data_IF_346653476944
#
_entry.id   IF_346653476944
#
_cell.length_a   1.000
_cell.length_b   1.000
_cell.length_c   1.000
_cell.angle_alpha   90.00
_cell.angle_beta   90.00
_cell.angle_gamma   90.00
#
_symmetry.space_group_name_H-M   'P 1'
#
loop_
_entity.id
_entity.type
_entity.pdbx_description
1 polymer ?
#
# COMPACT_ATOMS: atom_id res chain seq x y z
N UNK A 1 17.31 -13.92 1.49
CA UNK A 1 16.75 -14.07 0.16
C UNK A 1 16.55 -12.00 -0.30
N UNK A 2 15.83 -11.47 0.79
CA UNK A 2 15.49 -9.90 0.17
C UNK A 2 16.92 -9.46 0.28
N UNK A 3 17.44 -9.17 1.65
CA UNK A 3 19.27 -8.56 1.52
C UNK A 3 19.97 -9.16 0.19
N UNK A 4 19.99 -9.82 -0.10
CA UNK A 4 20.77 -10.34 -1.71
C UNK A 4 20.03 -9.85 -2.46
N UNK A 5 18.92 -9.99 -2.74
CA UNK A 5 18.76 -8.87 -4.23
C UNK A 5 18.57 -7.97 -3.83
N UNK A 6 18.85 -7.06 -2.94
CA UNK A 6 18.55 -5.60 -2.61
C UNK A 6 16.98 -5.27 -2.65
N UNK A 7 16.07 -5.93 -2.22
CA UNK A 7 14.78 -6.30 -1.93
C UNK A 7 14.30 -5.74 -0.41
N UNK A 8 14.18 -4.56 -0.47
CA UNK A 8 12.95 -4.00 0.46
C UNK A 8 11.70 -5.08 1.23
N UNK A 9 12.54 -5.32 2.78
CA UNK A 9 11.17 -6.33 3.69
C UNK A 9 10.35 -5.56 4.54
N UNK A 10 9.39 -5.94 4.28
CA UNK A 10 8.22 -5.01 5.39
C UNK A 10 7.08 -6.62 6.13
N UNK A 11 6.97 -6.44 7.23
CA UNK A 11 6.62 -7.46 8.02
C UNK A 11 5.36 -6.87 8.20
N UNK A 12 4.06 -7.16 8.47
CA UNK A 12 2.65 -7.18 8.81
C UNK A 12 2.50 -7.01 10.51
N UNK A 13 1.78 -5.76 10.52
CA UNK A 13 1.47 -5.74 11.62
C UNK A 13 2.51 -5.27 13.61
N UNK A 14 3.74 -6.62 13.28
CA UNK A 14 4.53 -7.00 14.02
C UNK A 14 6.01 -5.97 14.37
N UNK A 15 5.31 -4.59 14.90
CA UNK A 15 6.68 -3.73 14.98
C UNK A 15 8.36 -4.15 15.64
N UNK A 16 7.89 -5.11 16.62
CA UNK A 16 8.83 -5.90 17.65
C UNK A 16 9.69 -6.54 17.33
N UNK A 17 9.30 -7.30 16.38
CA UNK A 17 10.00 -8.42 15.34
C UNK A 17 10.54 -7.36 14.22
N UNK A 18 10.09 -6.41 13.87
CA UNK A 18 10.41 -6.43 12.17
C UNK A 18 11.69 -4.96 12.93
N UNK A 19 11.78 -4.29 14.46
CA UNK A 19 13.04 -3.84 15.11
C UNK A 19 14.13 -5.10 15.14
N UNK A 20 13.69 -5.87 16.20
CA UNK A 20 14.34 -7.15 16.35
C UNK A 20 15.50 -7.74 15.00
N UNK A 21 14.76 -7.61 13.75
CA UNK A 21 15.44 -8.17 12.76
C UNK A 21 15.94 -7.37 11.95
N UNK A 22 15.62 -5.42 12.55
CA UNK A 22 16.44 -5.00 11.36
C UNK A 22 15.66 -4.89 10.06
N UNK A 23 14.95 -4.81 9.89
CA UNK A 23 13.53 -5.23 8.69
C UNK A 23 13.85 -3.35 8.40
N UNK A 24 13.45 -3.19 6.79
CA UNK A 24 12.73 -1.95 6.62
C UNK A 24 11.91 -1.55 6.48
N UNK A 25 10.80 -2.02 7.66
CA UNK A 25 9.97 -1.40 7.86
C UNK A 25 8.88 -2.41 8.02
N UNK A 26 7.40 -2.22 8.65
CA UNK A 26 6.37 -2.42 9.05
C UNK A 26 5.09 -2.31 7.83
N UNK A 27 4.42 -3.15 7.63
CA UNK A 27 2.72 -2.91 6.88
C UNK A 27 2.04 -2.51 8.12
N UNK A 28 0.79 -1.71 8.00
CA UNK A 28 -0.07 -1.83 8.71
C UNK A 28 -1.60 -2.38 7.98
N UNK A 29 -2.38 -3.31 7.79
CA UNK A 29 -3.80 -2.93 6.75
C UNK A 29 -4.48 -2.13 7.86
N UNK A 30 -5.66 -2.26 6.60
CA UNK A 30 -6.65 -1.16 6.50
C UNK A 30 -7.62 -1.50 8.14
N UNK A 31 -7.86 -2.74 8.21
CA UNK A 31 -8.47 -3.03 9.27
C UNK A 31 -8.21 -2.95 10.88
N UNK A 32 -6.56 -2.66 11.12
CA UNK A 32 -5.70 -2.60 12.45
C UNK A 32 -6.13 -0.98 12.82
N UNK A 33 -6.26 -0.84 13.49
CA UNK A 33 -6.98 0.65 14.07
C UNK A 33 -6.00 0.72 15.66
N UNK A 34 -4.92 -0.15 16.17
CA UNK A 34 -4.27 0.52 16.77
C UNK A 34 -3.20 1.52 17.03
N UNK A 35 -3.20 2.43 17.90
CA UNK A 35 -2.18 3.63 17.56
C UNK A 35 -0.64 3.14 18.72
N UNK A 36 -0.78 1.66 18.83
CA UNK A 36 0.63 1.59 19.37
C UNK A 36 2.02 1.70 19.20
N UNK A 37 1.98 2.10 17.58
CA UNK A 37 3.41 1.90 17.23
C UNK A 37 4.16 3.24 17.49
N UNK A 38 3.17 4.23 18.04
CA UNK A 38 4.10 5.29 18.37
C UNK A 38 4.77 5.28 18.97
N UNK A 39 4.45 4.59 20.44
CA UNK A 39 5.62 4.52 21.21
C UNK A 39 7.16 3.91 20.88
N UNK A 40 7.42 3.43 20.02
CA UNK A 40 8.46 2.85 19.10
C UNK A 40 9.38 3.91 18.98
N UNK A 41 10.48 3.86 19.80
CA UNK A 41 11.94 4.73 19.12
C UNK A 41 12.20 4.13 17.54
N UNK A 42 11.64 4.53 16.36
CA UNK A 42 11.82 4.05 14.90
C UNK A 42 12.66 4.31 13.83
N UNK A 43 13.70 3.77 13.87
CA UNK A 43 15.21 4.54 13.10
C UNK A 43 14.91 5.13 12.18
N UNK A 44 15.55 6.24 11.16
CA UNK A 44 15.58 7.06 10.55
C UNK A 44 14.82 6.40 9.05
N UNK A 45 15.38 4.96 8.96
CA UNK A 45 14.94 4.19 7.63
C UNK A 45 14.18 3.07 7.72
N UNK A 46 13.86 3.43 8.78
CA UNK A 46 12.71 2.52 9.17
C UNK A 46 11.39 3.39 8.70
N UNK A 47 10.54 2.30 7.53
CA UNK A 47 9.62 2.87 7.22
C UNK A 47 8.35 2.28 7.71
N UNK A 48 7.12 3.38 7.84
CA UNK A 48 5.87 2.38 8.72
C UNK A 48 5.12 2.62 7.24
N UNK A 49 3.88 1.75 6.43
CA UNK A 49 3.55 1.56 5.45
C UNK A 49 1.98 0.85 6.11
N UNK A 50 0.73 2.12 5.12
CA UNK A 50 0.28 1.70 5.69
C UNK A 50 -1.54 1.37 4.53
N UNK A 51 -2.25 0.62 4.75
CA UNK A 51 -3.90 0.47 3.12
C UNK A 51 -4.63 1.19 4.21
N UNK A 52 -5.40 1.67 3.57
CA UNK A 52 -6.98 2.56 3.70
C UNK A 52 -7.63 2.15 2.71
N UNK A 53 -9.10 2.09 3.07
CA UNK A 53 -10.22 1.98 1.57
C UNK A 53 -11.22 3.53 1.47
N UNK A 54 -11.38 4.26 3.35
CA UNK A 54 -11.57 5.24 3.03
C UNK A 54 -11.19 6.48 3.90
N UNK A 55 -11.83 7.53 3.74
CA UNK A 55 -11.14 8.60 4.93
C UNK A 55 -10.74 8.59 5.74
N UNK A 56 -12.07 8.05 6.70
CA UNK A 56 -11.81 7.42 8.36
C UNK A 56 -10.64 6.90 8.52
N UNK A 57 -10.11 5.44 7.55
CA UNK A 57 -8.88 4.69 8.14
C UNK A 57 -7.61 5.52 7.36
N UNK A 58 -7.56 6.45 6.62
CA UNK A 58 -6.45 6.98 5.83
C UNK A 58 -5.80 8.20 7.34
N UNK A 59 -7.64 8.95 8.18
CA UNK A 59 -6.76 9.57 9.08
C UNK A 59 -6.28 8.57 10.58
N UNK A 60 -6.64 7.26 10.25
CA UNK A 60 -6.53 6.23 11.53
C UNK A 60 -4.67 6.16 11.38
N UNK A 61 -4.01 5.70 9.80
CA UNK A 61 -2.86 5.49 9.26
C UNK A 61 -2.18 6.68 9.28
N UNK A 62 -2.30 7.96 9.43
CA UNK A 62 -1.88 9.09 9.54
C UNK A 62 -1.59 9.20 11.30
N UNK A 63 -2.82 9.01 12.14
CA UNK A 63 -2.54 8.63 13.39
C UNK A 63 -1.15 7.59 13.72
N UNK A 64 -1.50 6.36 12.75
CA UNK A 64 -0.43 5.22 13.34
C UNK A 64 1.03 5.77 12.83
N UNK A 65 1.24 6.83 12.54
CA UNK A 65 2.83 7.45 11.81
C UNK A 65 3.29 6.61 10.33
N UNK A 66 2.27 6.05 9.54
CA UNK A 66 1.85 5.93 7.56
C UNK A 66 3.10 7.14 7.26
N UNK A 67 4.06 6.78 6.86
CA UNK A 67 4.74 7.26 5.81
C UNK A 67 4.30 7.29 4.38
N UNK A 68 3.53 6.27 4.17
CA UNK A 68 2.92 6.43 2.97
C UNK A 68 2.17 5.28 2.94
N UNK A 69 0.50 5.53 2.24
CA UNK A 69 -0.53 4.89 2.43
C UNK A 69 -1.37 4.10 0.86
N UNK A 70 -1.24 2.97 0.88
CA UNK A 70 -1.67 2.06 -0.33
C UNK A 70 -3.72 2.47 0.12
N UNK A 71 -4.32 2.97 -1.24
CA UNK A 71 -5.42 3.35 -0.72
C UNK A 71 -6.06 2.70 -2.42
N UNK A 72 -6.75 2.20 -1.71
CA UNK A 72 -7.55 0.99 -2.96
C UNK A 72 -8.94 0.86 -2.52
N UNK A 73 -9.76 0.25 -3.30
CA UNK A 73 -9.35 0.11 -4.88
C UNK A 73 -9.56 1.48 -5.62
N UNK A 74 -8.61 1.77 -6.73
CA UNK A 74 -8.65 2.94 -7.54
C UNK A 74 -9.78 2.73 -8.54
N UNK A 75 -9.32 1.15 -9.41
CA UNK A 75 -10.52 0.97 -10.51
C UNK A 75 -10.87 -0.01 -9.57
N UNK A 76 -12.52 -0.25 -10.98
CA UNK A 76 -12.80 -1.75 -10.61
C UNK A 76 -12.41 -3.03 -10.74
N UNK A 77 -12.36 -3.99 -9.37
CA UNK A 77 -12.05 -5.24 -9.22
C UNK A 77 -12.85 -6.61 -9.23
N UNK A 78 -13.11 -7.30 -10.04
CA UNK A 78 -13.78 -8.39 -9.79
C UNK A 78 -14.42 -8.65 -8.86
N UNK A 79 -14.03 -8.64 -7.53
CA UNK A 79 -14.38 -8.97 -6.08
C UNK A 79 -15.15 -8.22 -5.55
N UNK A 80 -15.12 -6.53 -6.06
CA UNK A 80 -15.58 -5.52 -5.19
C UNK A 80 -16.24 -4.63 -6.15
N UNK A 81 -17.92 -4.34 -5.43
CA UNK A 81 -18.76 -3.41 -6.22
C UNK A 81 -18.22 -1.73 -6.22
N UNK A 82 -17.61 -1.30 -5.06
CA UNK A 82 -17.36 -0.10 -5.13
C UNK A 82 -15.85 0.22 -5.39
N UNK A 83 -15.60 1.33 -6.44
CA UNK A 83 -14.05 1.62 -6.15
C UNK A 83 -14.34 3.57 -6.07
N UNK A 84 -12.93 3.86 -6.10
CA UNK A 84 -12.58 5.25 -6.04
C UNK A 84 -12.57 6.13 -6.64
N UNK A 85 -12.37 5.24 -8.04
CA UNK A 85 -12.23 6.38 -9.34
C UNK A 85 -11.08 7.52 -9.25
N UNK A 86 -10.85 8.44 -10.22
CA UNK A 86 -10.01 9.58 -9.86
C UNK A 86 -10.35 10.85 -9.28
N UNK A 87 -11.37 11.48 -9.67
CA UNK A 87 -11.86 12.04 -8.19
C UNK A 87 -12.12 12.07 -7.01
N UNK A 88 -12.84 11.03 -6.51
CA UNK A 88 -12.86 10.52 -5.27
C UNK A 88 -11.80 10.30 -4.35
N UNK A 89 -10.44 9.31 -5.84
CA UNK A 89 -8.97 9.48 -4.86
C UNK A 89 -8.48 10.71 -4.69
N UNK A 90 -8.43 11.15 -5.58
CA UNK A 90 -7.35 12.95 -5.43
C UNK A 90 -8.46 13.89 -4.39
N UNK A 91 -10.03 13.74 -4.45
CA UNK A 91 -10.39 14.65 -2.95
C UNK A 91 -10.07 13.72 -1.65
N UNK A 92 -9.89 12.46 -1.73
CA UNK A 92 -9.61 11.71 -0.51
C UNK A 92 -7.67 11.86 -0.11
N UNK A 93 -6.83 12.67 -1.01
CA UNK A 93 -6.00 12.79 -0.90
C UNK A 93 -5.27 14.26 -1.13
N UNK A 94 -5.98 14.88 -0.91
CA UNK A 94 -6.00 16.40 -0.89
C UNK A 94 -5.25 16.83 0.27
N UNK A 95 -4.77 17.42 0.37
CA UNK A 95 -4.25 18.69 1.45
C UNK A 95 -3.53 16.96 2.92
N UNK A 96 -3.10 16.47 2.41
CA UNK A 96 -2.68 15.14 3.48
C UNK A 96 -1.02 15.29 3.06
N UNK A 97 -0.73 15.00 4.43
CA UNK A 97 0.93 14.97 4.57
C UNK A 97 1.64 13.70 4.14
N UNK A 98 1.17 12.28 4.01
CA UNK A 98 1.23 11.52 3.61
C UNK A 98 1.41 11.18 2.26
N UNK A 99 2.43 10.22 2.16
CA UNK A 99 2.58 9.21 0.50
C UNK A 99 1.42 8.62 0.06
N UNK A 100 0.28 8.85 -1.30
CA UNK A 100 -0.56 7.63 -1.78
C UNK A 100 0.51 6.84 -2.54
N UNK A 101 -0.12 5.74 -2.42
CA UNK A 101 0.23 5.01 -3.66
C UNK A 101 -1.11 3.94 -3.98
N UNK A 102 -1.35 3.99 -5.22
CA UNK A 102 -2.09 4.07 -5.94
C UNK A 102 -2.55 2.04 -6.22
N UNK A 103 -3.57 1.34 -5.63
CA UNK A 103 -4.15 -0.39 -5.33
C UNK A 103 -4.79 -0.62 -6.13
N UNK A 104 -5.23 -1.44 -6.83
CA UNK A 104 -6.80 -2.36 -6.62
C UNK A 104 -7.36 -1.90 -8.23
N UNK A 105 -7.77 -2.74 -9.12
CA UNK A 105 -7.80 -2.87 -10.26
C UNK A 105 -7.00 -1.86 -11.65
N UNK A 106 -5.58 -2.02 -11.24
CA UNK A 106 -4.90 -1.33 -12.38
C UNK A 106 -4.11 -2.72 -13.20
N UNK A 107 -4.30 -2.64 -14.57
CA UNK A 107 -4.33 -2.88 -15.39
C UNK A 107 -3.29 -2.07 -17.17
N UNK A 108 -3.01 -2.94 -17.89
CA UNK A 108 -2.60 -2.57 -19.34
C UNK A 108 -3.78 -1.25 -19.46
N UNK A 109 -4.91 -1.45 -19.89
CA UNK A 109 -5.78 -0.46 -20.14
C UNK A 109 -5.93 1.02 -19.60
N UNK A 110 -5.69 1.03 -17.69
CA UNK A 110 -6.10 2.10 -17.71
C UNK A 110 -4.53 2.50 -17.05
N UNK A 111 -3.43 2.34 -17.13
CA UNK A 111 -2.01 2.21 -16.68
C UNK A 111 -2.62 4.07 -17.05
N UNK A 112 -2.53 4.69 -18.09
CA UNK A 112 -2.27 6.19 -18.43
C UNK A 112 -3.31 6.87 -17.17
N UNK A 113 -4.15 6.61 -16.56
CA UNK A 113 -4.99 7.06 -15.83
C UNK A 113 -4.20 7.53 -14.44
N UNK A 114 -3.04 6.72 -14.14
CA UNK A 114 -2.24 6.88 -13.09
C UNK A 114 -2.21 7.96 -13.21
N UNK A 115 -1.40 8.77 -14.04
CA UNK A 115 -0.66 10.08 -13.80
C UNK A 115 -1.22 11.06 -13.52
N UNK A 116 -2.86 11.36 -13.86
CA UNK A 116 -3.78 11.67 -13.19
C UNK A 116 -4.36 11.62 -11.82
N UNK A 117 -3.70 11.23 -10.84
CA UNK A 117 -3.38 10.79 -9.68
C UNK A 117 -2.51 11.26 -8.85
N UNK A 118 -3.09 11.54 -7.63
CA UNK A 118 -2.29 12.27 -6.56
C UNK A 118 -1.69 11.17 -5.91
N UNK A 119 0.02 10.98 -6.56
CA UNK A 119 0.40 9.32 -5.59
C UNK A 119 2.07 9.95 -6.44
N UNK A 120 2.86 8.72 -5.12
CA UNK A 120 4.45 8.45 -5.42
C UNK A 120 4.28 7.26 -6.32
N UNK A 121 3.62 6.17 -6.68
CA UNK A 121 3.59 5.27 -7.35
C UNK A 121 2.41 4.48 -7.31
N UNK A 122 2.44 2.93 -7.24
CA UNK A 122 1.02 2.36 -7.91
C UNK A 122 2.18 0.79 -7.57
N UNK A 123 0.59 -0.08 -7.04
CA UNK A 123 0.68 -1.39 -6.75
C UNK A 123 0.01 -2.26 -7.39
N UNK A 124 0.29 -3.23 -7.66
CA UNK A 124 -0.90 -4.69 -7.93
C UNK A 124 -0.06 -6.03 -8.21
N UNK A 125 -0.84 -6.83 -7.85
CA UNK A 125 -1.04 -7.77 -7.54
C UNK A 125 -0.86 -8.96 -9.18
N UNK A 126 -1.63 -8.92 -9.67
CA UNK A 126 -2.38 -9.22 -10.69
C UNK A 126 -1.19 -8.54 -11.91
N UNK A 127 -0.92 -7.39 -11.81
CA UNK A 127 -0.29 -6.15 -12.89
C UNK A 127 1.19 -6.91 -13.14
N UNK A 128 1.68 -7.66 -11.81
CA UNK A 128 3.20 -8.25 -11.74
C UNK A 128 3.51 -9.52 -11.95
N UNK A 129 2.14 -10.60 -11.94
CA UNK A 129 2.07 -11.49 -12.07
C UNK A 129 2.57 -11.87 -14.00
N UNK A 130 3.78 -12.83 -13.75
CA UNK A 130 3.76 -13.46 -14.91
C UNK A 130 2.49 -14.41 -15.20
N UNK A 131 2.46 -13.98 -16.44
CA UNK A 131 1.18 -15.24 -17.05
C UNK A 131 1.99 -16.72 -17.30
N UNK A 132 2.02 -17.36 -16.49
CA UNK A 132 2.20 -19.01 -16.65
C UNK A 132 0.98 -19.40 -17.87
N UNK A 133 2.36 -19.48 -18.87
CA UNK A 133 1.80 -20.36 -19.95
C UNK A 133 0.87 -21.82 -19.58
N UNK A 134 -0.36 -22.07 -20.08
CA UNK A 134 -1.18 -22.98 -19.28
C UNK A 134 0.08 -24.21 -20.29
N UNK A 135 0.22 -24.85 -19.25
CA UNK A 135 0.85 -26.39 -19.33
C UNK A 135 -0.38 -27.04 -20.81
N UNK A 136 0.41 -27.11 -21.51
CA UNK A 136 0.01 -28.03 -22.75
C UNK A 136 0.52 -28.98 -22.09
N UNK A 137 -0.46 -30.23 -21.61
CA UNK A 137 -0.55 -31.61 -21.22
C UNK A 137 -0.49 -32.31 -22.26
N UNK A 138 1.30 -32.74 -22.24
CA UNK A 138 1.01 -34.10 -23.85
C UNK A 138 0.19 -35.19 -22.88
#
# INVERSE_FOLDING_TARGET
FCKKNNLKLFLSNNIKLALKYKLNGIYIPAFNNQINYIKYTIPSNFCVIGSAHSFKEILIKEKQGCKSIFLSPVFKVKKKISFLDISKFNYLTLYRRVNFIALGGICKNNLNKLRLLNIIGFAGISFFQKKTAPNRGR
#
